data_IF_961085196941
#
_entry.id   IF_961085196941
#
_cell.length_a   1.000
_cell.length_b   1.000
_cell.length_c   1.000
_cell.angle_alpha   90.00
_cell.angle_beta   90.00
_cell.angle_gamma   90.00
#
_symmetry.space_group_name_H-M   'P 1'
#
loop_
_entity.id
_entity.type
_entity.pdbx_description
1 polymer ?
#
# COMPACT_ATOMS: atom_id res chain seq x y z
N UNK A 1 3.64 2.77 5.84
CA UNK A 1 3.91 4.29 5.85
C UNK A 1 4.49 4.82 6.31
N UNK A 2 6.07 5.38 5.89
CA UNK A 2 7.20 5.54 6.37
C UNK A 2 6.71 7.38 5.89
N UNK A 3 6.72 7.97 4.85
CA UNK A 3 6.46 9.25 4.16
C UNK A 3 5.46 9.62 3.56
N UNK A 4 4.13 9.76 4.56
CA UNK A 4 2.85 10.25 3.64
C UNK A 4 2.84 11.61 3.28
N UNK A 5 3.57 12.59 3.53
CA UNK A 5 4.04 14.10 3.41
C UNK A 5 4.37 14.29 1.59
N UNK A 6 5.52 13.12 1.20
CA UNK A 6 5.64 12.82 0.10
C UNK A 6 4.58 13.19 -0.83
N UNK A 7 3.76 12.42 -0.84
CA UNK A 7 1.96 12.95 -1.81
C UNK A 7 1.69 14.07 -1.55
N UNK A 8 1.70 14.82 -0.72
CA UNK A 8 1.05 16.34 -0.57
C UNK A 8 2.66 17.22 -1.54
N UNK A 9 3.61 17.12 -1.41
CA UNK A 9 5.00 17.44 -1.63
C UNK A 9 4.93 17.47 -3.47
N UNK A 10 4.41 15.60 -3.79
CA UNK A 10 4.16 15.66 -5.03
C UNK A 10 2.70 16.83 -5.88
N UNK A 11 1.59 16.82 -5.00
CA UNK A 11 0.70 17.40 -5.43
C UNK A 11 1.46 19.16 -5.41
N UNK A 12 1.86 19.17 -4.74
CA UNK A 12 2.14 21.19 -4.38
C UNK A 12 2.80 21.43 -5.68
N UNK A 13 3.74 20.14 -6.28
CA UNK A 13 4.71 20.68 -7.46
C UNK A 13 3.97 20.34 -8.76
N UNK A 14 3.10 19.56 -8.57
CA UNK A 14 2.26 19.19 -9.88
C UNK A 14 3.21 18.22 -10.35
N UNK A 15 3.54 17.27 -9.71
CA UNK A 15 4.61 16.27 -10.41
C UNK A 15 4.09 14.83 -10.71
N UNK A 16 3.68 15.00 -12.00
CA UNK A 16 2.63 13.90 -12.10
C UNK A 16 3.47 12.22 -12.44
N UNK A 17 3.31 11.91 -11.60
CA UNK A 17 3.89 10.19 -10.99
C UNK A 17 2.36 9.47 -10.82
N UNK A 18 2.50 8.44 -11.62
CA UNK A 18 1.87 7.15 -11.21
C UNK A 18 2.21 6.08 -9.98
N UNK A 19 1.53 6.11 -8.68
CA UNK A 19 2.01 5.27 -7.48
C UNK A 19 1.19 3.92 -7.89
N UNK A 20 1.70 2.65 -7.70
CA UNK A 20 0.24 1.56 -7.77
C UNK A 20 0.92 0.84 -6.09
N UNK A 21 -0.44 1.33 -5.11
CA UNK A 21 0.24 0.88 -4.04
C UNK A 21 -0.05 -1.20 -3.84
N UNK A 22 1.10 -1.63 -3.78
CA UNK A 22 0.71 -3.06 -3.50
C UNK A 22 0.45 -3.16 -1.97
N UNK A 23 -0.89 -3.10 -2.06
CA UNK A 23 -1.28 -3.28 -0.54
C UNK A 23 -1.84 -4.95 0.50
N UNK A 24 -0.96 -5.55 0.66
CA UNK A 24 -0.67 -6.92 0.91
C UNK A 24 -0.70 -6.78 3.20
N UNK A 25 -1.09 -6.01 3.66
CA UNK A 25 -1.94 -5.13 5.25
C UNK A 25 -0.54 -5.13 5.63
N UNK A 26 0.67 -5.62 5.04
CA UNK A 26 1.98 -6.07 6.56
C UNK A 26 3.20 -6.29 5.69
N UNK A 27 4.24 -5.61 6.64
CA UNK A 27 5.48 -5.71 6.53
C UNK A 27 5.97 -7.33 6.01
N UNK A 28 5.55 -7.96 4.75
CA UNK A 28 6.29 -9.27 4.35
C UNK A 28 7.53 -9.60 4.70
N UNK A 29 8.51 -8.86 4.19
CA UNK A 29 9.58 -9.18 4.27
C UNK A 29 10.10 -9.46 5.79
N UNK A 30 10.16 -8.48 6.79
CA UNK A 30 9.96 -8.49 8.32
C UNK A 30 9.25 -9.90 8.95
N UNK A 31 8.09 -10.23 8.34
CA UNK A 31 7.51 -11.20 8.73
C UNK A 31 8.55 -12.14 8.38
N UNK A 32 9.46 -12.75 7.50
CA UNK A 32 10.13 -14.16 7.17
C UNK A 32 11.48 -13.75 8.06
N UNK A 33 11.65 -12.52 8.33
CA UNK A 33 13.00 -12.40 9.03
C UNK A 33 12.61 -12.89 10.34
N UNK A 34 11.51 -12.35 10.83
CA UNK A 34 11.16 -12.48 12.30
C UNK A 34 11.26 -13.93 12.65
N UNK A 35 10.40 -14.71 11.52
CA UNK A 35 10.03 -16.16 11.57
C UNK A 35 11.42 -16.82 11.58
N UNK A 36 12.45 -16.39 10.72
CA UNK A 36 14.09 -17.05 10.78
C UNK A 36 14.71 -16.94 11.77
N UNK A 37 14.57 -15.61 12.23
CA UNK A 37 15.29 -15.28 13.45
C UNK A 37 15.09 -16.01 14.56
N UNK A 38 14.13 -16.26 14.61
CA UNK A 38 13.34 -17.02 16.09
C UNK A 38 13.34 -18.60 15.37
N UNK A 39 13.40 -19.19 14.20
CA UNK A 39 13.91 -20.58 14.09
C UNK A 39 15.44 -20.99 14.64
N UNK A 40 15.82 -20.20 13.91
CA UNK A 40 17.54 -19.85 14.47
C UNK A 40 18.05 -20.57 15.62
N UNK A 41 16.93 -19.10 16.95
CA UNK A 41 17.19 -19.50 17.94
C UNK A 41 16.24 -20.42 18.59
N UNK A 42 15.51 -21.37 18.29
CA UNK A 42 15.01 -22.45 18.51
C UNK A 42 13.38 -21.73 19.41
N UNK A 43 13.03 -20.50 18.93
CA UNK A 43 11.87 -20.05 19.43
C UNK A 43 10.62 -19.80 18.59
N UNK A 44 9.12 -20.50 19.18
CA UNK A 44 8.37 -19.59 18.06
C UNK A 44 8.23 -17.96 18.01
N UNK A 45 8.01 -17.63 16.81
CA UNK A 45 7.75 -16.51 16.43
C UNK A 45 6.21 -16.05 16.95
N UNK A 46 6.24 -15.27 17.64
CA UNK A 46 4.92 -14.35 18.27
C UNK A 46 3.86 -14.13 17.09
N UNK A 47 3.24 -15.11 16.92
CA UNK A 47 1.89 -14.60 16.32
C UNK A 47 0.72 -13.94 16.37
N UNK A 48 0.69 -12.10 16.01
CA UNK A 48 0.21 -10.98 16.47
C UNK A 48 -1.50 -11.80 15.75
N UNK A 49 -2.11 -11.65 16.26
CA UNK A 49 -3.69 -11.35 15.99
C UNK A 49 -4.08 -11.57 14.91
N UNK A 50 -3.45 -10.96 13.55
CA UNK A 50 -4.00 -11.05 12.38
C UNK A 50 -3.29 -11.66 11.27
N UNK A 51 -1.94 -11.28 10.83
CA UNK A 51 -1.49 -11.71 9.71
C UNK A 51 -0.13 -11.85 9.70
N UNK A 52 0.32 -11.97 11.04
CA UNK A 52 2.20 -12.38 11.56
C UNK A 52 2.53 -11.72 12.81
N UNK A 53 3.81 -12.12 13.31
CA UNK A 53 4.80 -11.28 14.12
C UNK A 53 4.23 -9.86 14.45
N UNK A 54 3.98 -9.74 16.17
CA UNK A 54 4.04 -8.52 16.18
C UNK A 54 4.91 -7.58 15.65
N UNK A 55 3.70 -6.63 14.92
CA UNK A 55 4.58 -5.27 14.62
C UNK A 55 4.52 -5.10 12.93
N UNK A 56 4.30 -5.93 12.48
CA UNK A 56 4.60 -6.39 11.26
C UNK A 56 3.12 -6.62 10.32
N UNK A 57 1.97 -6.29 11.18
CA UNK A 57 0.80 -6.26 10.67
C UNK A 57 0.50 -4.91 10.44
N UNK A 58 -0.16 -4.48 9.30
CA UNK A 58 -1.22 -2.86 8.89
C UNK A 58 -2.00 -3.25 8.50
N UNK A 59 -2.99 -3.90 9.35
CA UNK A 59 -4.05 -4.14 9.82
C UNK A 59 -4.97 -3.51 11.47
N UNK A 60 -6.40 -3.51 11.21
CA UNK A 60 -7.17 -3.13 12.05
C UNK A 60 -6.83 -1.89 12.63
N UNK A 61 -7.07 -0.77 12.32
CA UNK A 61 -8.06 -0.46 10.78
C UNK A 61 -6.98 -0.50 9.33
N UNK A 62 -7.65 -1.34 8.55
CA UNK A 62 -6.96 -1.32 7.28
C UNK A 62 -6.76 0.42 6.79
N UNK A 63 -5.42 0.74 6.27
CA UNK A 63 -5.10 2.01 5.11
C UNK A 63 -6.16 2.23 4.26
N UNK A 64 -6.92 2.90 4.00
CA UNK A 64 -7.07 3.39 3.01
C UNK A 64 -6.69 4.69 1.86
N UNK A 65 -5.70 3.82 1.46
CA UNK A 65 -4.51 4.93 0.94
C UNK A 65 -5.02 5.75 -0.05
N UNK A 66 -5.87 5.36 -1.03
CA UNK A 66 -6.65 6.15 -2.04
C UNK A 66 -7.37 7.49 -1.09
N UNK A 67 -7.92 7.32 0.00
CA UNK A 67 -8.77 8.23 0.41
C UNK A 67 -7.45 9.44 1.20
N UNK A 68 -6.21 8.62 1.63
CA UNK A 68 -4.87 9.26 1.90
C UNK A 68 -4.60 10.44 0.78
N UNK A 69 -4.21 9.36 -0.57
CA UNK A 69 -3.64 10.13 -1.73
C UNK A 69 -4.92 11.43 -2.04
N UNK A 70 -6.01 11.16 -1.92
CA UNK A 70 -7.24 12.22 -2.36
C UNK A 70 -6.87 13.34 -1.10
N UNK A 71 -6.91 13.21 0.00
CA UNK A 71 -6.56 13.89 0.68
C UNK A 71 -5.75 15.28 0.43
N UNK A 72 -4.79 14.79 0.19
CA UNK A 72 -3.55 15.06 -0.62
C UNK A 72 -3.58 15.94 -1.95
N UNK A 73 -4.70 15.86 -2.34
CA UNK A 73 -4.59 16.44 -4.05
C UNK A 73 -4.15 15.14 -4.97
N UNK A 74 -4.69 14.26 -4.49
CA UNK A 74 -4.57 13.16 -5.86
C UNK A 74 -5.26 12.54 -6.69
N UNK A 75 -5.14 12.10 -7.89
CA UNK A 75 -6.15 11.66 -8.25
C UNK A 75 -6.28 10.22 -7.24
N UNK A 76 -6.75 9.30 -7.09
CA UNK A 76 -6.55 8.32 -6.44
C UNK A 76 -8.05 7.37 -6.35
N UNK A 77 -7.46 5.66 -6.86
CA UNK A 77 -8.74 4.76 -7.07
C UNK A 77 -8.48 3.37 -6.01
N UNK A 78 -9.21 3.01 -5.56
CA UNK A 78 -9.56 1.69 -4.83
C UNK A 78 -10.53 1.44 -4.15
N UNK A 79 -10.04 0.50 -2.33
CA UNK A 79 -9.04 -0.79 -3.16
C UNK A 79 -9.58 -1.38 -4.12
N UNK A 80 -8.59 -1.69 -4.96
CA UNK A 80 -8.88 -2.72 -6.30
C UNK A 80 -8.93 -4.01 -5.85
N UNK A 81 -10.11 -4.97 -5.49
CA UNK A 81 -10.11 -6.12 -5.57
C UNK A 81 -10.49 -7.26 -6.27
N UNK A 82 -11.53 -7.00 -7.30
CA UNK A 82 -11.55 -7.99 -8.25
C UNK A 82 -10.24 -7.60 -9.19
N UNK A 83 -9.39 -8.73 -10.17
CA UNK A 83 -8.23 -8.20 -11.15
C UNK A 83 -8.95 -7.80 -12.19
N UNK A 84 -9.99 -8.22 -12.90
CA UNK A 84 -10.75 -7.55 -13.58
C UNK A 84 -11.29 -5.90 -13.84
N UNK A 85 -11.01 -5.57 -12.80
CA UNK A 85 -10.83 -3.73 -12.32
C UNK A 85 -9.64 -3.11 -12.52
N UNK A 86 -8.50 -3.59 -12.44
CA UNK A 86 -7.07 -3.25 -12.43
C UNK A 86 -6.98 -2.45 -13.61
N UNK A 87 -7.15 -3.68 -15.07
CA UNK A 87 -6.84 -3.03 -16.12
C UNK A 87 -7.49 -1.56 -16.58
N UNK A 88 -8.98 -1.50 -15.78
CA UNK A 88 -10.01 -0.32 -16.13
C UNK A 88 -9.08 0.90 -15.13
N UNK A 89 -8.98 0.64 -14.06
CA UNK A 89 -8.02 1.28 -12.94
C UNK A 89 -6.98 1.97 -13.63
N UNK A 90 -6.07 1.04 -13.68
CA UNK A 90 -4.75 1.98 -14.60
C UNK A 90 -4.73 2.45 -15.44
N UNK A 91 -5.42 2.47 -16.60
CA UNK A 91 -5.86 3.15 -17.64
C UNK A 91 -6.52 4.44 -17.33
N UNK A 92 -7.54 4.23 -16.03
CA UNK A 92 -7.94 5.79 -15.73
C UNK A 92 -6.61 6.90 -15.15
N UNK A 93 -5.91 6.13 -14.82
CA UNK A 93 -4.76 6.77 -13.54
C UNK A 93 -3.48 7.22 -14.20
N UNK A 94 -3.65 6.45 -15.58
CA UNK A 94 -2.46 6.97 -16.51
C UNK A 94 -2.61 8.15 -17.46
N UNK A 95 -4.36 8.54 -17.74
CA UNK A 95 -5.11 9.10 -17.92
C UNK A 95 -4.23 10.72 -17.19
N UNK A 96 -5.09 10.16 -15.67
CA UNK A 96 -4.78 11.22 -14.88
C UNK A 96 -3.36 11.82 -14.97
N UNK A 97 -2.01 10.86 -14.93
CA UNK A 97 -0.76 11.56 -15.14
C UNK A 97 -0.66 12.10 -16.42
N UNK A 98 -1.53 11.86 -17.43
CA UNK A 98 -1.06 12.40 -18.64
C UNK A 98 -1.30 13.74 -19.14
N UNK A 99 -2.86 14.19 -17.73
CA UNK A 99 -3.39 15.37 -17.93
C UNK A 99 -2.47 16.37 -16.73
N UNK A 100 -1.17 15.44 -16.58
CA UNK A 100 -0.16 16.63 -15.23
C UNK A 100 -0.67 16.23 -13.96
N UNK A 101 -1.74 15.06 -13.42
CA UNK A 101 -1.74 14.87 -11.78
C UNK A 101 -1.33 13.72 -11.55
N UNK A 102 -0.83 13.82 -9.91
CA UNK A 102 -0.31 12.90 -9.40
C UNK A 102 -1.42 11.33 -9.02
N UNK A 103 -0.98 10.49 -9.53
CA UNK A 103 -2.26 9.47 -9.58
C UNK A 103 -1.71 8.48 -8.25
N UNK A 104 -2.56 7.89 -7.65
CA UNK A 104 -2.20 6.42 -7.11
C UNK A 104 -3.31 5.26 -6.96
N UNK A 105 -3.02 4.43 -7.37
CA UNK A 105 -4.44 2.99 -7.26
C UNK A 105 -4.01 1.76 -6.21
N UNK A 106 -4.97 1.88 -5.45
CA UNK A 106 -4.43 0.80 -4.14
C UNK A 106 -5.29 -0.27 -4.26
N UNK A 107 -4.01 -1.29 -4.98
CA UNK A 107 -4.37 -2.72 -4.79
C UNK A 107 -4.55 -3.73 -3.87
N UNK A 108 -5.72 -4.00 -3.49
CA UNK A 108 -5.63 -4.69 -2.65
C UNK A 108 -5.03 -6.23 -2.95
N UNK A 109 -3.30 -7.09 -2.19
CA UNK A 109 -3.44 -7.87 -2.45
C UNK A 109 -3.40 -9.17 -1.64
N UNK A 110 -3.28 -10.31 -1.43
CA UNK A 110 -3.04 -11.25 -0.18
C UNK A 110 -2.20 -10.84 0.78
N UNK A 111 -1.88 -11.30 1.67
CA UNK A 111 -0.97 -11.32 2.75
C UNK A 111 -0.42 -12.11 2.45
N UNK A 112 1.19 -12.56 2.79
CA UNK A 112 2.00 -13.80 2.41
C UNK A 112 2.58 -13.85 3.64
#
# INVERSE_FOLDING_TARGET
>A
MYVPGSLWTAARHNIPLLAVMHNNRGYHQEVMHVQRMSNFRNRVASLGNDMGPIGTSIANPDIEYEKLAQSMGWWAKGPIKDPSELSPALKEAVAAVKAGEPALVNVWTQPR
#
